data_IF_175415643811
#
_entry.id   IF_175415643811
#
_cell.length_a   1.000
_cell.length_b   1.000
_cell.length_c   1.000
_cell.angle_alpha   90.00
_cell.angle_beta   90.00
_cell.angle_gamma   90.00
#
_symmetry.space_group_name_H-M   'P 1'
#
loop_
_entity.id
_entity.type
_entity.pdbx_description
1 polymer ?
#
# COMPACT_ATOMS: atom_id res chain seq x y z
N UNK A 1 -32.03 21.63 32.02
CA UNK A 1 -33.55 21.37 31.25
C UNK A 1 -33.53 20.16 30.25
N UNK A 2 -34.41 19.49 30.18
CA UNK A 2 -34.45 17.95 29.14
C UNK A 2 -33.99 18.22 27.26
N UNK A 3 -34.43 19.69 27.09
CA UNK A 3 -33.60 20.01 25.86
C UNK A 3 -32.32 20.44 25.74
N UNK A 4 -31.85 21.10 27.19
CA UNK A 4 -30.12 21.28 27.12
C UNK A 4 -29.19 19.95 27.19
N UNK A 5 -29.94 19.20 27.77
CA UNK A 5 -29.69 17.94 28.06
C UNK A 5 -29.43 16.83 26.65
N UNK A 6 -30.49 17.06 25.86
CA UNK A 6 -31.06 16.31 24.52
C UNK A 6 -29.53 16.70 23.63
N UNK A 7 -29.17 18.81 23.67
CA UNK A 7 -28.47 18.65 23.00
C UNK A 7 -27.07 19.07 23.31
N UNK A 8 -26.44 18.41 24.16
CA UNK A 8 -25.33 18.00 24.59
C UNK A 8 -24.96 16.94 24.60
N UNK A 9 -25.82 15.83 24.80
CA UNK A 9 -25.82 14.20 23.88
C UNK A 9 -25.79 14.60 22.73
N UNK A 10 -26.43 14.86 21.60
CA UNK A 10 -26.42 15.18 20.09
C UNK A 10 -24.94 15.97 19.78
N UNK A 11 -24.59 17.20 20.30
CA UNK A 11 -23.07 17.50 20.08
C UNK A 11 -22.24 16.52 20.04
N UNK A 12 -22.21 15.83 21.38
CA UNK A 12 -21.15 14.51 21.79
C UNK A 12 -21.22 13.95 21.00
N UNK A 13 -22.38 13.03 20.77
CA UNK A 13 -22.68 12.30 19.94
C UNK A 13 -21.87 12.71 18.61
N UNK A 14 -22.02 13.63 17.78
CA UNK A 14 -21.56 14.33 16.46
C UNK A 14 -20.03 14.78 16.54
N UNK A 15 -19.74 15.10 17.45
CA UNK A 15 -17.84 14.25 18.23
C UNK A 15 -17.65 13.22 17.67
N UNK A 16 -18.19 12.46 18.41
CA UNK A 16 -17.56 11.57 18.38
C UNK A 16 -17.26 10.58 17.28
N UNK A 17 -18.66 10.70 16.35
CA UNK A 17 -18.79 10.14 14.97
C UNK A 17 -18.07 10.76 14.25
N UNK A 18 -17.26 12.15 13.88
CA UNK A 18 -16.40 12.74 13.76
C UNK A 18 -15.26 12.37 14.06
N UNK A 19 -15.48 11.81 15.14
CA UNK A 19 -13.47 11.63 15.66
C UNK A 19 -13.32 9.86 15.27
N UNK A 20 -14.41 8.99 14.94
CA UNK A 20 -14.77 7.65 14.26
C UNK A 20 -14.38 7.78 12.38
N UNK A 21 -15.13 9.09 11.93
CA UNK A 21 -14.34 9.18 10.67
C UNK A 21 -13.17 9.28 10.12
N UNK A 22 -12.83 10.29 11.19
CA UNK A 22 -11.20 10.61 11.17
C UNK A 22 -10.19 9.45 11.38
N UNK A 23 -10.32 8.81 12.04
CA UNK A 23 -9.54 7.38 12.70
C UNK A 23 -10.25 6.54 11.42
N UNK A 24 -11.13 6.27 10.93
CA UNK A 24 -11.29 5.52 9.37
C UNK A 24 -10.31 5.62 8.47
N UNK A 25 -10.91 6.78 8.05
CA UNK A 25 -9.86 7.86 7.20
C UNK A 25 -7.90 7.68 7.15
N UNK A 26 -8.20 7.57 8.37
CA UNK A 26 -6.21 7.55 8.98
C UNK A 26 -5.90 6.18 8.66
N UNK A 27 -6.79 5.07 8.84
CA UNK A 27 -6.79 3.74 8.70
C UNK A 27 -6.54 3.59 7.84
N UNK A 28 -7.45 3.25 6.59
CA UNK A 28 -7.63 3.50 5.59
C UNK A 28 -6.08 4.23 4.55
N UNK A 29 -6.23 5.22 4.44
CA UNK A 29 -4.56 6.10 4.33
C UNK A 29 -3.64 4.97 4.87
N UNK A 30 -3.34 4.09 6.11
CA UNK A 30 -2.41 3.37 6.23
C UNK A 30 -2.25 2.40 5.56
N UNK A 31 -3.64 1.74 5.25
CA UNK A 31 -3.37 0.12 4.48
C UNK A 31 -3.21 0.82 3.35
N UNK A 32 -3.71 1.71 2.18
CA UNK A 32 -2.80 2.07 1.32
C UNK A 32 -1.93 2.13 1.26
N UNK A 33 -0.68 2.57 1.74
CA UNK A 33 0.44 3.30 2.07
C UNK A 33 1.12 1.34 2.45
N UNK A 34 0.66 0.42 3.17
CA UNK A 34 1.11 -0.57 3.61
C UNK A 34 1.41 -1.62 2.42
N UNK A 35 0.07 -1.32 1.23
CA UNK A 35 0.01 -1.79 0.47
C UNK A 35 0.61 -1.38 -0.82
N UNK A 36 1.19 -0.45 -1.14
CA UNK A 36 2.23 -0.04 -2.18
C UNK A 36 3.78 -0.31 -1.15
N UNK A 37 3.77 -0.27 -0.08
CA UNK A 37 5.39 -0.43 0.42
C UNK A 37 5.65 -2.34 0.05
N UNK A 38 4.21 -2.99 0.48
CA UNK A 38 4.69 -4.66 0.27
C UNK A 38 4.70 -4.49 -1.43
N UNK A 39 3.95 -4.16 -2.22
CA UNK A 39 4.44 -4.10 -3.41
C UNK A 39 5.89 -3.38 -4.17
N UNK A 40 6.39 -2.56 -3.90
CA UNK A 40 7.81 -2.29 -3.84
C UNK A 40 8.68 -3.06 -3.20
N UNK A 41 8.73 -3.77 -2.14
CA UNK A 41 8.94 -4.97 -1.39
C UNK A 41 9.31 -6.14 -2.35
N UNK A 42 8.73 -6.82 -2.94
CA UNK A 42 8.10 -7.56 -3.81
C UNK A 42 8.50 -7.03 -5.02
N UNK A 43 8.54 -6.50 -5.73
CA UNK A 43 9.58 -5.69 -7.09
C UNK A 43 10.87 -6.08 -6.55
N UNK A 44 11.57 -5.24 -5.62
CA UNK A 44 12.58 -5.83 -5.15
C UNK A 44 13.10 -6.93 -4.68
N UNK A 45 12.57 -7.89 -4.47
CA UNK A 45 13.08 -9.26 -4.09
C UNK A 45 13.07 -9.98 -5.44
N UNK A 46 12.20 -9.55 -6.38
CA UNK A 46 11.91 -10.44 -7.44
C UNK A 46 12.82 -9.83 -8.50
N UNK A 47 13.19 -8.57 -8.33
CA UNK A 47 14.52 -8.24 -9.23
C UNK A 47 15.82 -8.81 -9.04
N UNK A 48 16.42 -9.19 -7.47
CA UNK A 48 17.49 -9.93 -7.10
C UNK A 48 17.40 -11.09 -7.42
N UNK A 49 16.31 -11.39 -7.13
CA UNK A 49 16.39 -13.20 -7.39
C UNK A 49 16.16 -13.41 -8.94
N UNK A 50 15.39 -12.53 -9.85
CA UNK A 50 16.06 -12.44 -11.20
C UNK A 50 17.29 -12.26 -11.77
N UNK A 51 17.70 -10.98 -11.20
CA UNK A 51 19.28 -10.95 -11.46
C UNK A 51 20.26 -11.99 -10.66
N UNK A 52 20.02 -12.81 -9.92
CA UNK A 52 20.70 -13.74 -9.23
C UNK A 52 20.71 -15.18 -9.78
N UNK A 53 19.65 -15.33 -10.77
CA UNK A 53 19.17 -16.75 -11.26
C UNK A 53 20.09 -16.45 -13.12
N UNK A 54 19.83 -15.48 -13.63
CA UNK A 54 20.71 -15.07 -14.52
C UNK A 54 21.99 -14.75 -14.86
N UNK A 55 22.44 -14.67 -13.57
CA UNK A 55 23.99 -13.86 -13.41
C UNK A 55 24.58 -15.57 -13.21
N UNK A 56 23.94 -16.34 -12.52
CA UNK A 56 24.30 -17.86 -12.32
C UNK A 56 23.85 -18.22 -13.42
N UNK A 57 23.36 -18.67 -13.84
CA UNK A 57 23.21 -18.84 -15.75
C UNK A 57 23.76 -18.86 -16.44
N UNK A 58 23.89 -17.50 -17.11
CA UNK A 58 24.65 -17.29 -18.05
C UNK A 58 26.39 -16.95 -17.82
N UNK A 59 26.87 -16.52 -16.65
CA UNK A 59 27.93 -16.13 -15.99
C UNK A 59 28.07 -14.49 -16.53
N UNK A 60 27.49 -14.12 -17.06
CA UNK A 60 27.47 -12.77 -17.57
C UNK A 60 26.79 -11.48 -16.28
N UNK A 61 27.20 -10.38 -16.03
CA UNK A 61 26.23 -9.10 -15.51
C UNK A 61 25.45 -8.72 -16.54
N UNK A 62 24.26 -9.10 -16.12
CA UNK A 62 22.46 -8.34 -16.31
C UNK A 62 22.33 -7.35 -16.62
N UNK A 63 22.38 -6.17 -17.57
CA UNK A 63 21.59 -4.72 -17.42
C UNK A 63 20.55 -4.86 -16.24
N UNK A 64 20.63 -4.44 -15.20
CA UNK A 64 20.15 -4.31 -13.63
C UNK A 64 19.11 -3.18 -14.08
N UNK A 65 18.93 -2.29 -15.31
CA UNK A 65 18.10 -1.25 -15.05
C UNK A 65 16.72 -2.13 -16.12
N UNK A 66 17.09 -2.77 -17.69
CA UNK A 66 16.54 -3.76 -17.89
C UNK A 66 15.37 -4.78 -17.48
N UNK A 67 16.39 -5.14 -16.25
CA UNK A 67 15.39 -6.45 -15.12
C UNK A 67 14.70 -5.73 -14.50
N UNK A 68 14.47 -4.40 -14.08
CA UNK A 68 14.07 -3.74 -13.36
C UNK A 68 12.74 -3.17 -13.89
N UNK A 69 12.75 -2.88 -15.47
CA UNK A 69 12.01 -2.11 -16.17
C UNK A 69 10.84 -3.35 -16.46
N UNK A 70 11.33 -4.41 -17.04
CA UNK A 70 10.32 -5.59 -17.25
C UNK A 70 9.65 -6.14 -16.03
N UNK A 71 10.38 -6.20 -14.82
CA UNK A 71 9.69 -6.36 -13.67
C UNK A 71 8.46 -5.51 -12.88
N UNK A 72 8.96 -4.27 -13.28
CA UNK A 72 8.29 -3.01 -12.99
C UNK A 72 6.70 -2.81 -14.13
N UNK A 73 6.84 -3.48 -15.39
CA UNK A 73 6.32 -3.30 -16.15
C UNK A 73 5.02 -4.93 -15.77
N UNK A 74 5.58 -6.03 -15.58
CA UNK A 74 4.76 -7.30 -15.35
C UNK A 74 3.87 -6.98 -13.94
N UNK A 75 4.48 -6.62 -13.35
CA UNK A 75 3.96 -6.36 -11.58
C UNK A 75 3.02 -5.49 -11.61
N UNK A 76 2.76 -4.15 -12.55
CA UNK A 76 1.72 -3.48 -12.41
C UNK A 76 0.81 -3.92 -13.68
N UNK A 77 0.90 -5.11 -14.75
CA UNK A 77 0.14 -5.45 -15.43
C UNK A 77 -1.19 -6.81 -14.87
N UNK A 78 0.27 -7.63 -13.59
CA UNK A 78 -0.48 -8.44 -12.64
C UNK A 78 -0.99 -8.14 -11.33
N UNK A 79 -0.43 -7.08 -10.79
CA UNK A 79 -0.95 -7.05 -9.38
C UNK A 79 -1.92 -5.77 -9.14
N UNK A 80 -2.04 -4.84 -10.86
CA UNK A 80 -3.24 -4.35 -11.14
C UNK A 80 -4.60 -5.00 -11.07
N UNK A 81 -4.70 -6.13 -11.25
CA UNK A 81 -5.94 -7.05 -11.51
C UNK A 81 -6.42 -7.27 -9.99
N UNK A 82 -5.37 -7.47 -9.11
CA UNK A 82 -5.64 -7.68 -7.59
C UNK A 82 -5.84 -6.53 -6.58
N UNK A 83 -5.67 -5.59 -6.81
CA UNK A 83 -5.40 -4.33 -6.16
C UNK A 83 -6.25 -3.10 -6.68
#
# INVERSE_FOLDING_TARGET
SKNILNKDIQSKKETIEKEIDKEILKAQKEILEIKKNSISSIQNISENIAANIIENISGDKLNESSIKATIEDVSKKNIGKYL
#
